data_IF_597558696423
#
_entry.id   IF_597558696423
#
_cell.length_a   1.000
_cell.length_b   1.000
_cell.length_c   1.000
_cell.angle_alpha   90.00
_cell.angle_beta   90.00
_cell.angle_gamma   90.00
#
_symmetry.space_group_name_H-M   'P 1'
#
loop_
_entity.id
_entity.type
_entity.pdbx_description
1 polymer ?
#
# COMPACT_ATOMS: atom_id res chain seq x y z
N UNK A 1 32.79 -32.20 71.23
CA UNK A 1 32.19 -30.67 70.86
C UNK A 1 32.13 -30.47 69.79
N UNK A 2 33.90 -30.35 69.38
CA UNK A 2 34.32 -29.13 68.26
C UNK A 2 33.88 -29.92 66.96
N UNK A 3 33.23 -31.61 66.41
CA UNK A 3 33.23 -32.14 65.78
C UNK A 3 31.81 -31.61 65.34
N UNK A 4 31.02 -31.67 66.28
CA UNK A 4 29.17 -31.63 66.56
C UNK A 4 29.41 -30.19 65.95
N UNK A 5 29.79 -28.46 66.01
CA UNK A 5 29.36 -27.97 65.66
C UNK A 5 30.01 -27.55 64.00
N UNK A 6 30.94 -27.92 63.66
CA UNK A 6 31.34 -28.21 62.54
C UNK A 6 30.00 -28.50 61.51
N UNK A 7 29.85 -29.41 61.96
CA UNK A 7 28.73 -30.38 61.12
C UNK A 7 27.12 -29.59 61.40
N UNK A 8 27.49 -28.97 62.21
CA UNK A 8 26.00 -28.11 61.90
C UNK A 8 26.04 -27.13 61.32
N UNK A 9 27.25 -26.28 61.35
CA UNK A 9 27.90 -25.33 60.43
C UNK A 9 27.35 -25.73 58.71
N UNK A 10 28.13 -26.71 58.64
CA UNK A 10 28.06 -27.20 57.66
C UNK A 10 26.72 -27.52 56.67
N UNK A 11 25.98 -27.78 57.70
CA UNK A 11 24.30 -28.51 57.75
C UNK A 11 23.49 -26.94 57.19
N UNK A 12 23.72 -25.90 58.09
CA UNK A 12 23.63 -24.49 57.66
C UNK A 12 23.49 -24.03 56.69
N UNK A 13 25.10 -24.14 55.78
CA UNK A 13 25.58 -23.79 54.18
C UNK A 13 24.40 -24.78 53.47
N UNK A 14 24.47 -25.76 53.83
CA UNK A 14 23.52 -26.70 52.76
C UNK A 14 21.98 -26.36 52.37
N UNK A 15 21.46 -25.74 53.99
CA UNK A 15 20.14 -25.16 54.27
C UNK A 15 20.18 -23.70 53.67
N UNK A 16 21.20 -22.82 53.18
CA UNK A 16 20.79 -21.32 52.45
C UNK A 16 19.65 -21.68 51.60
N UNK A 17 18.72 -21.06 51.83
CA UNK A 17 17.70 -20.93 50.51
C UNK A 17 18.10 -20.12 48.88
N UNK A 18 18.67 -21.18 48.16
CA UNK A 18 19.35 -20.76 47.10
C UNK A 18 18.19 -19.89 46.35
N UNK A 19 18.27 -18.48 46.70
CA UNK A 19 16.83 -17.64 46.11
C UNK A 19 16.48 -18.21 44.42
N UNK A 20 15.53 -18.49 44.78
CA UNK A 20 14.94 -18.79 43.40
C UNK A 20 14.76 -17.32 43.06
N UNK A 21 15.70 -17.06 42.54
CA UNK A 21 15.41 -15.91 41.47
C UNK A 21 14.21 -16.16 40.47
N UNK A 22 13.10 -15.95 41.31
CA UNK A 22 11.69 -16.04 40.55
C UNK A 22 11.93 -15.06 39.16
N UNK A 23 12.40 -15.97 38.15
CA UNK A 23 12.58 -15.27 36.91
C UNK A 23 11.15 -14.16 36.60
N UNK A 24 11.25 -13.17 36.64
CA UNK A 24 9.92 -12.31 35.88
C UNK A 24 9.49 -12.38 34.50
N UNK A 25 10.08 -13.23 33.75
CA UNK A 25 10.18 -13.33 32.50
C UNK A 25 10.51 -14.86 32.11
N UNK A 26 9.76 -15.25 31.01
CA UNK A 26 9.52 -16.89 30.39
C UNK A 26 10.24 -16.58 29.07
N UNK A 27 11.35 -17.28 28.74
CA UNK A 27 11.97 -17.48 27.68
C UNK A 27 11.97 -18.97 27.11
N UNK A 28 11.65 -18.90 25.73
CA UNK A 28 11.57 -20.02 25.04
C UNK A 28 12.61 -20.24 24.00
N UNK A 29 13.42 -20.84 24.44
CA UNK A 29 14.43 -21.14 23.68
C UNK A 29 15.63 -20.07 23.75
N UNK A 30 15.64 -19.78 24.54
CA UNK A 30 16.78 -18.36 25.40
C UNK A 30 16.47 -18.35 26.82
N UNK A 31 17.87 -18.58 27.12
CA UNK A 31 18.20 -18.44 28.64
C UNK A 31 18.04 -17.15 29.54
N UNK A 32 18.08 -16.07 28.54
CA UNK A 32 18.63 -14.48 28.66
C UNK A 32 17.12 -13.85 28.67
N UNK A 33 16.09 -14.17 28.55
CA UNK A 33 14.96 -13.37 28.00
C UNK A 33 15.18 -11.92 28.19
N UNK A 34 14.72 -10.65 27.27
CA UNK A 34 14.92 -9.42 27.45
C UNK A 34 13.61 -8.98 27.54
N UNK A 35 12.40 -9.22 27.72
CA UNK A 35 11.20 -9.34 28.11
C UNK A 35 10.15 -10.14 28.78
N UNK A 36 9.11 -9.87 29.26
CA UNK A 36 8.33 -10.71 30.05
C UNK A 36 7.80 -12.17 29.34
N UNK A 37 8.18 -12.36 28.58
CA UNK A 37 8.18 -13.15 27.27
C UNK A 37 8.99 -12.91 25.80
N UNK A 38 9.63 -14.15 25.61
CA UNK A 38 10.62 -14.12 24.49
C UNK A 38 10.87 -15.34 24.13
N UNK A 39 10.35 -15.79 23.00
CA UNK A 39 10.51 -16.97 21.88
C UNK A 39 12.12 -16.76 20.87
N UNK A 40 12.45 -17.40 20.72
CA UNK A 40 14.19 -17.32 20.54
C UNK A 40 13.52 -18.50 19.36
N UNK A 41 12.64 -18.46 18.30
CA UNK A 41 11.95 -19.30 17.20
C UNK A 41 10.55 -18.85 16.60
N UNK A 42 9.82 -19.87 16.36
CA UNK A 42 8.84 -19.91 15.84
C UNK A 42 7.73 -19.99 16.46
N UNK A 43 6.93 -19.59 16.57
CA UNK A 43 5.51 -20.14 17.45
C UNK A 43 3.79 -20.11 16.23
N UNK A 44 3.55 -20.93 16.95
CA UNK A 44 2.06 -21.04 16.34
C UNK A 44 0.90 -20.94 17.48
N UNK A 45 0.05 -19.97 16.65
CA UNK A 45 -1.33 -19.63 17.50
C UNK A 45 -2.28 -21.11 16.78
N UNK A 46 -3.21 -21.52 17.15
CA UNK A 46 -3.89 -22.60 17.00
C UNK A 46 -5.21 -21.93 16.67
N UNK A 47 -5.51 -20.66 17.49
CA UNK A 47 -6.54 -19.92 17.41
C UNK A 47 -6.97 -18.29 17.33
N UNK A 48 -6.31 -17.87 18.11
CA UNK A 48 -6.80 -16.18 18.64
C UNK A 48 -5.49 -15.78 19.54
N UNK A 49 -4.76 -14.80 19.09
CA UNK A 49 -4.06 -13.35 19.81
C UNK A 49 -5.23 -12.22 20.05
N UNK A 50 -4.81 -12.14 21.10
CA UNK A 50 -5.43 -11.38 21.72
C UNK A 50 -4.77 -10.21 22.19
N UNK A 51 -4.93 -8.78 21.86
CA UNK A 51 -3.62 -7.90 22.35
C UNK A 51 -4.69 -6.96 23.81
N UNK A 52 -4.43 -6.84 24.84
CA UNK A 52 -5.33 -6.18 25.63
C UNK A 52 -4.46 -4.82 25.90
N UNK A 53 -4.08 -4.37 25.62
CA UNK A 53 -3.26 -2.73 25.09
C UNK A 53 -2.95 -2.38 23.95
N UNK A 54 -3.74 -1.34 23.39
CA UNK A 54 -3.50 -1.06 22.14
C UNK A 54 -3.13 0.80 22.26
N UNK A 55 -1.98 1.29 21.44
CA UNK A 55 -1.65 2.46 21.55
C UNK A 55 -2.51 2.37 20.23
N UNK A 56 -2.94 4.16 20.23
CA UNK A 56 -3.29 4.56 18.76
C UNK A 56 -1.95 5.44 18.28
N UNK A 57 -2.04 5.15 16.99
CA UNK A 57 -0.90 5.76 15.91
C UNK A 57 -1.12 6.96 15.77
N UNK A 58 -0.21 7.73 15.89
CA UNK A 58 -0.47 9.42 15.35
C UNK A 58 0.61 9.51 13.97
N UNK A 59 0.11 10.79 13.44
CA UNK A 59 0.65 10.85 11.90
C UNK A 59 2.53 11.07 12.13
N UNK A 60 2.57 10.82 12.61
CA UNK A 60 4.23 10.91 12.76
C UNK A 60 4.96 9.30 13.42
N UNK A 61 3.94 8.71 13.18
CA UNK A 61 4.64 7.11 13.90
C UNK A 61 4.54 6.73 12.36
N UNK A 62 5.17 5.84 12.33
CA UNK A 62 6.03 4.49 10.55
C UNK A 62 5.30 3.53 11.18
N UNK A 63 4.03 2.92 10.10
CA UNK A 63 3.60 2.17 10.29
C UNK A 63 4.23 0.81 9.25
N UNK A 64 4.26 -0.09 10.28
CA UNK A 64 4.59 -1.73 9.47
C UNK A 64 3.03 -2.44 9.77
N UNK A 65 2.35 -3.02 7.99
CA UNK A 65 1.77 -4.56 8.34
C UNK A 65 2.37 -5.66 8.69
N UNK A 66 1.76 -6.54 9.85
CA UNK A 66 2.19 -7.88 9.47
C UNK A 66 1.13 -8.46 8.25
N UNK A 67 1.67 -9.43 7.59
CA UNK A 67 0.74 -9.71 6.44
C UNK A 67 1.35 -11.45 6.50
N UNK A 68 0.05 -12.01 6.79
CA UNK A 68 0.31 -13.71 6.40
C UNK A 68 0.18 -13.91 4.78
N UNK A 69 1.17 -14.43 4.16
CA UNK A 69 1.38 -15.31 3.00
C UNK A 69 0.98 -16.57 2.89
N UNK A 70 0.60 -16.42 1.64
CA UNK A 70 -0.19 -18.48 1.76
C UNK A 70 1.01 -19.82 2.14
N UNK A 71 2.08 -19.68 2.45
CA UNK A 71 2.39 -20.68 3.56
C UNK A 71 2.41 -20.47 4.48
N UNK A 72 1.72 -19.56 5.52
CA UNK A 72 1.71 -19.47 6.97
C UNK A 72 2.58 -18.70 7.47
N UNK A 73 3.56 -18.14 6.64
CA UNK A 73 4.60 -17.34 7.22
C UNK A 73 4.16 -15.99 7.86
N UNK A 74 4.03 -15.14 8.70
CA UNK A 74 4.33 -13.73 9.23
C UNK A 74 5.26 -12.60 8.46
N UNK A 75 4.38 -12.03 7.74
CA UNK A 75 5.55 -10.91 7.08
C UNK A 75 5.62 -9.83 7.70
N UNK A 76 6.66 -8.48 7.54
CA UNK A 76 6.73 -7.48 7.65
C UNK A 76 6.52 -6.86 6.20
N UNK A 77 5.10 -5.95 5.99
CA UNK A 77 5.13 -5.31 5.08
C UNK A 77 5.89 -3.86 5.06
N UNK A 78 7.14 -3.76 4.88
CA UNK A 78 7.45 -1.45 5.69
C UNK A 78 6.98 -0.94 4.45
N UNK A 79 6.66 -0.76 4.35
CA UNK A 79 6.04 0.87 3.46
C UNK A 79 7.42 1.69 3.09
N UNK A 80 8.34 2.17 4.42
CA UNK A 80 9.32 2.94 4.30
C UNK A 80 10.24 2.27 3.71
N UNK A 81 10.66 0.80 3.28
CA UNK A 81 11.26 0.50 2.16
C UNK A 81 10.96 0.71 0.71
N UNK A 82 11.93 1.76 -0.23
CA UNK A 82 11.73 2.17 -1.20
C UNK A 82 11.57 1.16 -2.13
N UNK A 83 12.13 0.25 -2.13
CA UNK A 83 12.29 -1.10 -3.01
C UNK A 83 11.12 -2.16 -2.38
N UNK A 84 10.53 -2.13 -1.10
CA UNK A 84 9.94 -3.71 -0.87
C UNK A 84 8.10 -3.23 -1.69
N UNK A 85 7.89 -4.37 -0.99
CA UNK A 85 6.07 -4.35 -1.25
C UNK A 85 5.61 -3.01 -0.46
N UNK A 86 4.33 -2.79 -1.57
CA UNK A 86 3.79 -1.65 -0.52
C UNK A 86 2.05 -2.66 -1.24
N UNK A 87 1.22 -1.62 -0.54
CA UNK A 87 -0.43 -1.67 -0.67
C UNK A 87 -0.46 -1.09 -1.66
N UNK A 88 0.31 -0.04 -1.97
CA UNK A 88 -0.26 0.93 -3.24
C UNK A 88 1.01 1.86 -3.24
N UNK A 89 1.17 2.33 -4.65
CA UNK A 89 2.38 2.80 -5.55
C UNK A 89 1.85 4.44 -5.60
N UNK A 90 2.52 5.63 -5.56
CA UNK A 90 2.42 6.81 -5.45
C UNK A 90 3.19 6.83 -7.31
N UNK A 91 2.93 6.98 -8.60
CA UNK A 91 3.63 6.77 -9.55
C UNK A 91 3.77 8.25 -10.21
N UNK A 92 4.43 9.19 -10.47
CA UNK A 92 4.36 10.30 -11.24
C UNK A 92 5.07 10.16 -12.86
N UNK A 93 4.29 10.50 -13.84
CA UNK A 93 4.82 10.40 -14.96
C UNK A 93 4.94 11.79 -15.75
N UNK A 94 5.75 12.16 -16.18
CA UNK A 94 6.47 13.28 -16.91
C UNK A 94 6.54 12.88 -18.34
N UNK A 95 5.57 13.42 -19.06
CA UNK A 95 4.89 12.87 -20.56
C UNK A 95 5.57 14.39 -21.43
N UNK A 96 6.75 14.11 -21.94
CA UNK A 96 6.81 15.62 -22.69
C UNK A 96 7.16 15.72 -24.03
N UNK A 97 6.50 16.46 -24.89
CA UNK A 97 6.63 16.55 -26.46
C UNK A 97 5.89 15.86 -26.66
N UNK A 98 4.38 15.76 -25.99
CA UNK A 98 3.70 15.44 -26.85
C UNK A 98 3.14 15.74 -28.25
N UNK A 99 2.09 15.13 -29.13
CA UNK A 99 1.21 15.74 -30.15
C UNK A 99 0.60 16.88 -29.78
N UNK A 100 1.32 18.05 -29.73
CA UNK A 100 0.78 19.48 -28.92
C UNK A 100 0.40 19.47 -27.45
N UNK A 101 -0.88 18.70 -27.36
CA UNK A 101 -1.38 18.55 -25.85
C UNK A 101 -2.16 17.23 -25.95
N UNK A 102 -2.04 16.27 -27.15
CA UNK A 102 -2.77 15.02 -27.34
C UNK A 102 -1.49 13.53 -27.00
N UNK A 103 -1.97 13.43 -25.51
CA UNK A 103 -1.70 12.05 -24.87
C UNK A 103 -2.82 10.51 -25.29
N UNK A 104 -2.68 10.22 -26.63
CA UNK A 104 -3.39 9.41 -27.27
C UNK A 104 -3.58 7.58 -26.50
N UNK A 105 -2.07 7.44 -26.43
CA UNK A 105 -1.94 5.74 -25.95
C UNK A 105 -0.30 6.31 -25.70
N UNK A 106 -0.30 6.28 -23.74
CA UNK A 106 0.40 6.26 -23.04
C UNK A 106 0.64 4.82 -22.32
N UNK A 107 1.58 3.48 -22.83
CA UNK A 107 1.29 2.69 -22.03
C UNK A 107 2.49 2.47 -20.93
N UNK A 108 1.75 2.64 -19.80
CA UNK A 108 2.77 2.14 -18.17
C UNK A 108 3.58 1.32 -17.98
N UNK A 109 3.37 0.62 -18.92
CA UNK A 109 3.59 -0.55 -18.43
C UNK A 109 3.43 -1.93 -17.28
N UNK A 110 2.72 -1.17 -16.43
CA UNK A 110 1.75 -1.65 -15.45
C UNK A 110 1.00 -2.74 -16.08
N UNK A 111 1.44 -4.36 -15.39
CA UNK A 111 0.96 -5.06 -15.52
C UNK A 111 -0.86 -5.49 -14.96
N UNK A 112 -2.10 -5.43 -15.68
CA UNK A 112 -2.90 -4.77 -15.42
C UNK A 112 -3.58 -6.53 -14.98
N UNK A 113 -3.24 -7.52 -14.70
CA UNK A 113 -3.59 -8.53 -14.39
C UNK A 113 -3.41 -8.66 -12.57
N UNK A 114 -2.08 -8.03 -12.43
CA UNK A 114 -1.72 -8.03 -10.91
C UNK A 114 -1.74 -6.62 -10.21
N UNK A 115 -2.45 -5.25 -11.12
CA UNK A 115 -2.34 -4.55 -10.07
C UNK A 115 -3.67 -3.29 -10.62
N UNK A 116 -4.07 -2.74 -10.48
CA UNK A 116 -5.26 -1.63 -10.59
C UNK A 116 -4.72 -0.38 -10.41
N UNK A 117 -4.78 0.59 -11.65
CA UNK A 117 -4.22 1.88 -11.88
C UNK A 117 -5.04 2.77 -11.73
N UNK A 118 -5.14 4.23 -11.13
CA UNK A 118 -6.10 5.32 -11.13
C UNK A 118 -5.12 6.42 -11.15
N UNK A 119 -5.59 7.19 -12.34
CA UNK A 119 -5.26 8.43 -12.40
C UNK A 119 -5.88 9.59 -11.15
N UNK A 120 -5.21 10.18 -10.54
CA UNK A 120 -5.13 10.89 -9.25
C UNK A 120 -5.95 12.07 -9.86
N UNK A 121 -4.39 12.47 -10.73
CA UNK A 121 -3.89 13.89 -11.49
C UNK A 121 -3.83 14.41 -12.72
N UNK A 122 -3.96 14.83 -13.76
CA UNK A 122 -3.24 15.34 -14.92
C UNK A 122 -3.31 16.46 -14.69
N UNK A 123 -1.64 17.65 -15.41
CA UNK A 123 -1.52 18.62 -15.77
C UNK A 123 -0.73 18.89 -16.93
N UNK A 124 -1.34 19.95 -17.47
CA UNK A 124 -0.57 20.17 -18.95
C UNK A 124 0.27 21.99 -18.24
N UNK A 125 1.56 22.04 -19.17
CA UNK A 125 2.25 23.24 -18.14
C UNK A 125 2.00 24.43 -19.74
N UNK A 126 1.60 24.07 -20.91
CA UNK A 126 1.19 25.36 -21.88
C UNK A 126 -0.02 26.05 -21.26
N UNK A 127 0.12 26.91 -22.02
CA UNK A 127 -0.99 28.05 -22.54
C UNK A 127 -1.75 27.39 -23.59
N UNK A 128 -3.29 26.91 -23.93
CA UNK A 128 -4.10 26.93 -24.86
C UNK A 128 -4.91 27.61 -25.57
N UNK A 129 -4.82 27.39 -27.00
CA UNK A 129 -5.95 27.98 -27.54
C UNK A 129 -6.63 27.50 -28.58
N UNK A 130 -8.21 27.57 -29.67
CA UNK A 130 -8.78 27.10 -29.95
C UNK A 130 -7.98 26.70 -31.65
N UNK A 131 -8.28 25.64 -31.78
CA UNK A 131 -7.60 24.44 -32.41
C UNK A 131 -8.68 25.38 -34.02
N UNK A 132 -7.26 25.73 -34.85
CA UNK A 132 -8.21 25.49 -36.34
C UNK A 132 -9.51 27.00 -36.42
N UNK A 133 -10.68 26.07 -36.76
CA UNK A 133 -11.71 26.23 -36.87
C UNK A 133 -12.03 26.62 -35.65
N UNK A 134 -11.96 25.97 -34.71
CA UNK A 134 -13.03 25.26 -33.70
C UNK A 134 -13.66 26.23 -32.58
N UNK A 135 -14.78 26.20 -32.24
CA UNK A 135 -15.10 27.71 -31.53
C UNK A 135 -15.06 27.04 -29.87
N UNK A 136 -14.89 28.15 -28.70
CA UNK A 136 -15.06 28.11 -27.64
C UNK A 136 -16.21 27.17 -27.32
N UNK A 137 -17.29 26.61 -27.75
CA UNK A 137 -18.53 25.91 -27.40
C UNK A 137 -17.79 24.63 -27.45
N UNK A 138 -16.41 24.55 -28.16
CA UNK A 138 -16.01 23.06 -28.52
C UNK A 138 -15.08 22.98 -27.28
N UNK A 139 -14.27 23.56 -27.09
CA UNK A 139 -13.55 23.65 -25.53
C UNK A 139 -13.86 22.85 -24.61
N UNK A 140 -13.14 21.54 -23.58
CA UNK A 140 -13.72 21.43 -22.43
C UNK A 140 -13.01 21.05 -22.05
N UNK A 141 -13.15 21.19 -20.24
CA UNK A 141 -12.02 20.26 -19.46
C UNK A 141 -11.12 19.40 -20.21
N UNK A 142 -10.37 18.70 -19.72
CA UNK A 142 -9.60 17.92 -19.94
C UNK A 142 -10.12 16.32 -19.95
N UNK A 143 -9.88 15.90 -20.95
CA UNK A 143 -9.98 14.09 -20.79
C UNK A 143 -8.87 13.57 -20.26
N UNK A 144 -9.07 12.87 -19.31
CA UNK A 144 -8.48 12.12 -19.27
C UNK A 144 -8.49 10.79 -18.38
N UNK A 145 -7.80 9.37 -18.87
CA UNK A 145 -8.50 8.38 -18.69
C UNK A 145 -7.37 7.30 -18.49
N UNK A 146 -7.92 6.19 -17.65
CA UNK A 146 -6.82 5.06 -17.79
C UNK A 146 -7.57 3.98 -18.17
N UNK A 147 -6.68 3.20 -19.35
CA UNK A 147 -7.25 1.97 -19.56
C UNK A 147 -6.55 0.87 -19.79
N UNK A 148 -7.03 -0.63 -20.07
CA UNK A 148 -6.16 -1.66 -20.07
C UNK A 148 -6.53 -1.96 -21.97
N UNK A 149 -4.75 -2.38 -22.29
CA UNK A 149 -4.92 -2.80 -23.31
C UNK A 149 -3.63 -3.62 -23.69
N UNK A 150 -3.90 -4.74 -24.11
CA UNK A 150 -2.62 -5.82 -24.33
C UNK A 150 -2.38 -6.26 -23.17
N UNK A 151 -2.84 -6.13 -21.81
CA UNK A 151 -2.15 -6.57 -20.66
C UNK A 151 -1.94 -5.56 -19.93
N UNK A 152 -1.82 -4.19 -20.25
CA UNK A 152 -1.15 -3.44 -19.40
C UNK A 152 -1.87 -2.11 -19.48
N UNK A 153 -1.93 -1.44 -18.37
CA UNK A 153 -2.71 -0.11 -17.85
C UNK A 153 -1.69 1.21 -18.83
N UNK A 154 -3.06 1.64 -19.37
CA UNK A 154 -2.29 2.87 -20.27
C UNK A 154 -3.29 4.14 -20.08
N UNK A 155 -2.20 5.45 -20.15
CA UNK A 155 -2.95 6.52 -20.15
C UNK A 155 -3.22 7.20 -21.40
N UNK A 156 -4.30 8.51 -21.44
CA UNK A 156 -4.62 9.13 -22.22
C UNK A 156 -5.03 10.25 -21.84
N UNK A 157 -5.08 11.46 -22.49
CA UNK A 157 -5.37 12.89 -22.11
C UNK A 157 -5.10 14.03 -23.52
N UNK A 158 -6.19 14.86 -23.42
CA UNK A 158 -6.61 15.70 -24.22
C UNK A 158 -7.04 16.73 -23.65
N UNK A 159 -6.57 18.19 -24.22
CA UNK A 159 -7.74 18.91 -24.36
C UNK A 159 -8.95 19.38 -25.50
N UNK A 160 -10.07 18.84 -25.40
CA UNK A 160 -10.63 18.67 -26.73
C UNK A 160 -10.56 19.68 -27.14
N UNK A 161 -10.84 20.43 -29.17
CA UNK A 161 -10.94 21.54 -29.95
C UNK A 161 -9.88 22.66 -29.12
N UNK A 162 -8.49 22.29 -28.37
CA UNK A 162 -7.77 23.18 -28.12
C UNK A 162 -6.03 22.26 -28.46
N UNK A 163 -5.30 22.95 -28.62
CA UNK A 163 -3.80 23.34 -29.06
C UNK A 163 -2.67 24.30 -28.27
N UNK A 164 -1.78 24.01 -27.97
CA UNK A 164 -0.51 24.43 -27.73
C UNK A 164 -0.96 25.74 -28.61
N UNK A 165 -0.76 26.83 -27.69
CA UNK A 165 -0.81 28.62 -27.91
C UNK A 165 0.45 29.09 -28.87
N UNK A 166 1.31 28.53 -28.37
CA UNK A 166 2.81 28.74 -29.66
C UNK A 166 3.31 27.18 -30.28
N UNK A 167 3.37 26.67 -31.10
CA UNK A 167 3.57 25.67 -31.60
C UNK A 167 4.71 25.10 -31.73
N UNK A 168 5.87 26.00 -31.22
CA UNK A 168 7.51 25.61 -31.12
C UNK A 168 7.52 25.58 -29.67
N UNK A 169 6.56 25.80 -28.64
CA UNK A 169 6.49 25.35 -27.45
C UNK A 169 6.36 23.93 -27.09
N UNK A 170 7.46 23.38 -26.64
CA UNK A 170 7.41 22.05 -25.92
C UNK A 170 6.26 21.45 -24.96
N UNK A 171 5.24 20.97 -24.86
CA UNK A 171 4.47 20.87 -23.71
C UNK A 171 4.53 19.59 -22.85
N UNK A 172 4.28 19.83 -21.88
CA UNK A 172 4.74 18.66 -20.78
C UNK A 172 3.21 17.97 -20.52
N UNK A 173 2.77 16.81 -19.79
CA UNK A 173 1.85 16.31 -19.35
C UNK A 173 2.86 15.71 -18.12
N UNK A 174 1.65 16.16 -16.82
CA UNK A 174 2.34 15.65 -15.79
C UNK A 174 0.93 14.47 -15.07
N UNK A 175 0.62 13.33 -15.21
CA UNK A 175 -0.21 12.30 -14.11
C UNK A 175 0.49 12.18 -13.16
N UNK A 176 -0.11 12.25 -12.20
CA UNK A 176 0.02 11.48 -10.84
C UNK A 176 -1.08 10.09 -10.81
N UNK A 177 -0.51 8.93 -10.78
CA UNK A 177 -1.55 7.45 -10.07
C UNK A 177 -1.09 7.00 -9.08
N UNK A 178 -2.35 6.11 -8.77
CA UNK A 178 -2.52 5.47 -7.76
C UNK A 178 -2.15 4.13 -7.97
N UNK A 179 -1.24 3.10 -7.70
CA UNK A 179 -1.26 1.73 -7.83
C UNK A 179 -1.52 0.58 -6.92
N UNK A 180 -2.62 -0.02 -7.18
CA UNK A 180 -2.60 -0.77 -5.92
C UNK A 180 -3.04 -2.51 -6.61
N UNK A 181 -2.09 -3.42 -5.97
CA UNK A 181 -1.95 -4.58 -5.61
C UNK A 181 -3.47 -5.47 -5.83
N UNK A 182 -3.86 -6.24 -6.87
CA UNK A 182 -5.46 -6.85 -7.10
C UNK A 182 -5.07 -7.98 -5.69
N UNK A 183 -4.43 -8.32 -5.48
CA UNK A 183 -4.21 -9.12 -3.91
C UNK A 183 -4.34 -9.24 -3.01
N UNK A 184 -4.13 -7.15 -2.65
CA UNK A 184 -4.80 -7.12 -1.71
C UNK A 184 -6.14 -6.00 -1.86
N UNK A 185 -6.40 -6.77 -2.99
CA UNK A 185 -8.63 -5.55 -3.30
C UNK A 185 -9.56 -6.53 -3.18
N UNK A 186 -10.56 -6.76 -3.03
CA UNK A 186 -11.86 -7.67 -3.42
C UNK A 186 -11.73 -6.60 -5.11
N UNK A 187 -11.90 -7.67 -5.96
CA UNK A 187 -11.93 -7.63 -7.12
C UNK A 187 -13.99 -7.56 -6.89
N UNK A 188 -14.82 -7.24 -7.40
CA UNK A 188 -15.96 -7.71 -8.27
C UNK A 188 -16.18 -7.89 -9.29
N UNK A 189 -17.29 -8.48 -10.34
CA UNK A 189 -17.18 -8.55 -11.41
C UNK A 189 -18.07 -7.65 -11.74
N UNK A 190 -18.40 -7.67 -13.37
CA UNK A 190 -18.95 -6.49 -14.26
C UNK A 190 -20.20 -6.26 -13.69
N UNK A 191 -20.78 -5.22 -13.46
CA UNK A 191 -22.12 -4.85 -13.96
C UNK A 191 -22.82 -4.07 -14.93
N UNK A 192 -23.57 -4.92 -15.39
CA UNK A 192 -23.77 -4.27 -16.82
C UNK A 192 -24.76 -3.40 -16.53
N UNK A 193 -25.25 -1.80 -17.17
CA UNK A 193 -26.31 -1.20 -16.73
C UNK A 193 -26.63 -0.70 -18.14
N UNK A 194 -27.81 -1.24 -18.88
CA UNK A 194 -28.51 -0.52 -20.23
C UNK A 194 -29.00 0.89 -19.61
N UNK A 195 -28.40 1.74 -20.01
CA UNK A 195 -28.59 3.13 -20.18
C UNK A 195 -29.69 3.66 -20.76
N UNK A 196 -30.29 2.75 -22.43
CA UNK A 196 -31.35 2.77 -23.03
C UNK A 196 -31.64 3.95 -23.80
N UNK A 197 -30.64 4.41 -24.13
CA UNK A 197 -30.49 6.33 -24.46
C UNK A 197 -30.93 6.85 -23.46
N UNK A 198 -30.95 6.92 -22.56
CA UNK A 198 -31.04 8.02 -21.04
C UNK A 198 -29.49 8.54 -20.59
N UNK A 199 -29.49 10.24 -20.15
CA UNK A 199 -28.37 10.61 -19.62
C UNK A 199 -28.35 10.30 -18.03
N UNK A 200 -29.57 9.64 -17.23
CA UNK A 200 -29.15 9.30 -15.93
C UNK A 200 -30.12 7.63 -15.73
N UNK A 201 -28.99 6.99 -14.79
CA UNK A 201 -29.38 5.75 -14.88
C UNK A 201 -28.84 5.63 -13.02
N UNK A 202 -28.89 4.34 -12.59
CA UNK A 202 -28.61 4.09 -11.33
C UNK A 202 -28.69 2.06 -11.38
N UNK A 203 -27.45 1.83 -10.35
CA UNK A 203 -27.30 0.56 -10.46
C UNK A 203 -28.27 -0.06 -9.65
N UNK A 204 -28.93 -1.35 -9.60
CA UNK A 204 -29.93 -1.39 -9.00
C UNK A 204 -29.35 -2.35 -7.57
N UNK A 205 -28.55 -2.54 -7.33
CA UNK A 205 -27.82 -2.90 -5.28
C UNK A 205 -26.44 -2.28 -5.67
N UNK A 206 -26.26 -2.10 -4.48
CA UNK A 206 -24.81 -1.69 -4.02
C UNK A 206 -24.07 -3.29 -4.41
N UNK A 207 -22.58 -3.23 -4.97
CA UNK A 207 -22.18 -4.10 -4.95
C UNK A 207 -21.07 -4.19 -3.55
N UNK A 208 -21.31 -3.25 -2.51
CA UNK A 208 -20.56 -3.01 -1.24
C UNK A 208 -21.57 -2.78 -0.55
N UNK A 209 -21.71 -3.91 0.90
CA UNK A 209 -22.99 -4.16 2.02
C UNK A 209 -22.27 -3.50 3.18
#
# INVERSE_FOLDING_TARGET
MQKSILFVILLLQVCSPLDMLSQNAVGIGTTTPRTTLEIAGGMIISQKLELLRKEAMTDIDSSTFLIQNGVDEIKILDVSNPTGAALGYIQKYVITNPQGDWVNDFDTEVNADEFVLISISAFFDKELTLSGTDTAENASAPYTAAFIKNGTWHLIADFPAVSNRYSSEIGTWTFTTLIYSKDLSKQFGIVNIPMNNKSTGAAQNSVIK
#
